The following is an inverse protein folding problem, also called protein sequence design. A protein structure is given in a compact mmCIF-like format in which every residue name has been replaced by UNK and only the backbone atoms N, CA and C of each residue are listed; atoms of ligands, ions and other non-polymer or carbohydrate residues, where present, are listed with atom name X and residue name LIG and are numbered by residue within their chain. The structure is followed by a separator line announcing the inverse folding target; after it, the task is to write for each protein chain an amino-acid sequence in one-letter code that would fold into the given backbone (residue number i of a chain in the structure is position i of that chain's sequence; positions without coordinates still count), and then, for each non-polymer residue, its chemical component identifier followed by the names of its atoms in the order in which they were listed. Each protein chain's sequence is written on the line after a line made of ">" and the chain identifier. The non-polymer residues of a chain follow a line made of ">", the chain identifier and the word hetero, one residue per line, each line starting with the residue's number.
data_IF_672308219275
#
_entry.id   IF_672308219275
#
_cell.length_a   1.000
_cell.length_b   1.000
_cell.length_c   1.000
_cell.angle_alpha   90.00
_cell.angle_beta   90.00
_cell.angle_gamma   90.00
#
_symmetry.space_group_name_H-M   'P 1'
#
loop_
_entity.id
_entity.type
_entity.pdbx_description
1 polymer ?
#
# COMPACT_ATOMS: atom_id res chain seq x y z
N UNK A 1 36.27 -14.57 -7.05
CA UNK A 1 35.57 -15.32 -6.30
C UNK A 1 35.27 -15.69 -4.78
N UNK A 2 34.15 -14.81 -4.45
CA UNK A 2 33.92 -14.69 -3.37
C UNK A 2 33.33 -15.77 -2.94
N UNK A 3 33.82 -16.89 -1.84
CA UNK A 3 32.89 -18.00 -1.52
C UNK A 3 31.10 -17.81 -0.70
N UNK A 4 30.49 -18.40 -1.40
CA UNK A 4 29.34 -18.19 -1.44
C UNK A 4 28.85 -18.66 0.61
N UNK A 5 28.52 -17.85 1.59
CA UNK A 5 28.28 -18.73 2.88
C UNK A 5 27.31 -19.74 2.60
N UNK A 6 27.17 -20.58 3.03
CA UNK A 6 25.82 -21.70 2.79
C UNK A 6 24.74 -21.34 4.37
N UNK A 7 24.38 -20.35 3.67
CA UNK A 7 22.97 -20.60 5.03
C UNK A 7 22.35 -21.53 4.90
N UNK A 8 22.21 -22.09 6.17
CA UNK A 8 21.38 -23.53 6.29
C UNK A 8 20.13 -23.38 6.08
N UNK A 9 19.79 -23.74 4.86
CA UNK A 9 18.39 -24.18 3.98
C UNK A 9 17.29 -24.49 5.23
N UNK A 10 16.71 -23.78 5.82
CA UNK A 10 15.33 -24.85 6.61
C UNK A 10 14.78 -24.77 5.37
N UNK A 11 14.63 -26.31 5.38
CA UNK A 11 14.05 -27.09 4.40
C UNK A 11 12.12 -27.03 4.82
N UNK A 12 11.61 -25.86 4.04
CA UNK A 12 10.42 -25.79 4.18
C UNK A 12 9.36 -26.75 3.99
N UNK A 13 8.39 -27.67 4.58
CA UNK A 13 8.24 -28.88 4.04
C UNK A 13 7.21 -28.38 3.14
N UNK A 14 7.43 -28.73 1.63
CA UNK A 14 6.62 -29.90 0.93
C UNK A 14 6.85 -30.83 0.83
N UNK A 15 5.86 -32.33 0.99
CA UNK A 15 4.64 -31.67 0.18
C UNK A 15 3.77 -31.70 1.55
N UNK A 16 2.79 -30.63 0.88
CA UNK A 16 1.86 -30.52 2.31
C UNK A 16 1.05 -31.26 2.82
N UNK A 17 0.60 -31.84 3.77
CA UNK A 17 -0.41 -32.70 4.39
C UNK A 17 -1.55 -32.40 4.03
N UNK A 18 -2.75 -31.49 3.90
CA UNK A 18 -3.66 -30.95 3.71
C UNK A 18 -3.81 -29.89 2.82
N UNK A 19 -4.39 -29.54 2.53
CA UNK A 19 -5.04 -28.10 1.08
C UNK A 19 -6.03 -27.81 1.54
N UNK A 20 -5.58 -26.73 2.93
CA UNK A 20 -5.74 -25.98 3.75
C UNK A 20 -5.21 -25.07 3.71
N UNK A 21 -5.89 -23.71 4.02
CA UNK A 21 -5.82 -22.24 4.71
C UNK A 21 -5.03 -22.81 6.27
N UNK A 22 -5.40 -23.45 7.22
CA UNK A 22 -5.13 -24.51 8.18
C UNK A 22 -3.73 -24.72 8.04
N UNK A 23 -3.55 -25.39 7.48
CA UNK A 23 -1.83 -25.97 6.71
C UNK A 23 -1.08 -25.13 6.86
N UNK A 24 -1.51 -23.73 6.00
CA UNK A 24 -0.50 -22.69 6.02
C UNK A 24 -0.40 -22.19 6.75
N UNK A 25 -1.52 -21.79 8.22
CA UNK A 25 -1.13 -20.73 9.18
C UNK A 25 -0.09 -22.01 10.32
N UNK A 26 -0.40 -23.08 10.36
CA UNK A 26 0.81 -23.94 10.86
C UNK A 26 2.37 -23.91 10.92
N UNK A 27 2.38 -23.54 9.37
CA UNK A 27 3.67 -23.45 8.64
C UNK A 27 4.04 -22.41 9.53
N UNK A 28 3.34 -20.88 9.55
CA UNK A 28 3.88 -20.07 10.14
C UNK A 28 3.63 -19.92 11.44
N UNK A 29 2.82 -20.47 12.12
CA UNK A 29 3.61 -20.88 13.56
C UNK A 29 4.38 -22.00 13.97
N UNK A 30 4.84 -22.87 13.50
CA UNK A 30 6.01 -23.91 13.15
C UNK A 30 7.18 -23.06 13.17
N UNK A 31 7.13 -21.82 12.83
CA UNK A 31 8.11 -21.03 12.23
C UNK A 31 9.12 -21.85 10.97
N UNK A 32 8.08 -22.46 10.23
CA UNK A 32 8.87 -23.47 8.87
C UNK A 32 8.67 -22.89 7.64
N UNK A 33 7.94 -21.72 7.77
CA UNK A 33 7.72 -20.39 6.53
C UNK A 33 7.82 -19.08 7.27
N UNK A 34 8.90 -18.42 7.51
CA UNK A 34 9.33 -17.39 8.24
C UNK A 34 10.00 -16.59 7.17
N UNK A 35 9.59 -16.45 5.75
CA UNK A 35 10.20 -15.68 5.20
C UNK A 35 9.25 -15.47 3.40
N UNK A 36 8.37 -14.74 4.15
CA UNK A 36 6.88 -14.33 2.91
C UNK A 36 7.06 -13.52 2.21
N UNK A 37 6.87 -13.69 0.85
CA UNK A 37 6.64 -12.58 -0.19
C UNK A 37 5.10 -12.84 -0.53
N UNK A 38 4.58 -11.67 -0.80
CA UNK A 38 3.35 -11.67 -1.16
C UNK A 38 3.08 -10.74 -2.12
N UNK A 39 1.82 -10.87 -3.18
CA UNK A 39 1.35 -10.79 -4.30
C UNK A 39 0.27 -10.05 -4.06
N UNK A 40 -0.39 -8.86 -4.78
CA UNK A 40 -1.22 -8.58 -4.64
C UNK A 40 -1.85 -7.58 -5.63
N UNK A 41 -3.39 -7.40 -5.68
CA UNK A 41 -3.90 -6.84 -7.12
C UNK A 41 -5.46 -6.06 -6.38
N UNK A 42 -5.84 -5.54 -7.22
CA UNK A 42 -7.05 -5.10 -7.82
C UNK A 42 -8.07 -5.37 -6.31
N UNK A 43 -8.08 -6.63 -5.61
CA UNK A 43 -9.22 -7.24 -4.96
C UNK A 43 -8.82 -7.08 -3.88
N UNK A 44 -7.57 -6.90 -3.53
CA UNK A 44 -7.48 -6.06 -1.79
C UNK A 44 -8.13 -4.63 -1.74
N UNK A 45 -7.93 -4.07 -2.49
CA UNK A 45 -8.68 -2.69 -2.37
C UNK A 45 -10.21 -2.43 -2.66
N UNK A 46 -10.74 -3.42 -3.02
CA UNK A 46 -12.21 -3.37 -3.72
C UNK A 46 -13.11 -3.01 -2.36
N UNK A 47 -13.21 -3.28 -0.72
CA UNK A 47 -13.84 -2.82 -0.08
C UNK A 47 -13.38 -1.75 0.52
N UNK A 48 -11.99 -1.25 0.29
CA UNK A 48 -11.72 0.67 0.59
C UNK A 48 -12.77 1.50 -0.10
N UNK A 49 -13.91 0.90 -1.23
CA UNK A 49 -14.35 1.87 -1.91
C UNK A 49 -13.63 2.51 -3.36
N UNK A 50 -12.60 2.26 -3.56
CA UNK A 50 -11.91 2.04 -5.00
C UNK A 50 -12.85 1.39 -5.73
N UNK A 51 -13.67 2.80 -6.91
CA UNK A 51 -14.23 1.91 -7.71
C UNK A 51 -13.52 1.22 -8.80
N UNK A 52 -13.95 0.11 -9.00
CA UNK A 52 -13.04 -0.34 -10.63
C UNK A 52 -13.07 0.36 -11.51
N UNK A 53 -12.58 0.14 -12.45
CA UNK A 53 -12.24 0.88 -13.80
C UNK A 53 -13.74 0.43 -14.93
N UNK A 54 -14.38 -0.66 -14.51
CA UNK A 54 -15.23 -1.68 -15.64
C UNK A 54 -16.31 -1.55 -15.89
N UNK A 55 -17.26 -1.59 -14.19
CA UNK A 55 -18.14 -1.75 -14.08
C UNK A 55 -19.66 -0.62 -14.62
N UNK A 56 -20.59 -1.18 -15.19
CA UNK A 56 -21.46 0.12 -15.90
C UNK A 56 -22.00 0.57 -14.84
N UNK A 57 -22.17 2.37 -14.74
CA UNK A 57 -23.14 2.94 -14.00
C UNK A 57 -21.88 3.25 -13.00
N UNK A 58 -21.41 2.48 -12.18
CA UNK A 58 -20.52 2.93 -11.18
C UNK A 58 -18.90 2.81 -11.26
N UNK A 59 -18.40 2.66 -12.55
CA UNK A 59 -17.06 2.13 -12.85
C UNK A 59 -16.00 3.38 -13.47
N UNK A 60 -15.34 3.90 -12.95
CA UNK A 60 -14.63 5.18 -13.73
C UNK A 60 -14.45 5.74 -15.04
N UNK A 61 -14.53 4.22 -16.19
CA UNK A 61 -14.85 4.54 -17.65
C UNK A 61 -16.45 5.67 -17.48
N UNK A 62 -17.01 5.36 -16.85
CA UNK A 62 -18.67 6.03 -17.33
C UNK A 62 -18.48 7.44 -17.10
N UNK A 63 -17.66 8.25 -16.51
CA UNK A 63 -17.35 9.61 -16.15
C UNK A 63 -16.23 10.24 -17.57
N UNK A 64 -15.87 9.14 -18.30
CA UNK A 64 -14.69 9.20 -19.80
C UNK A 64 -15.60 9.04 -21.06
N UNK A 65 -16.83 9.31 -21.03
CA UNK A 65 -17.99 8.68 -22.13
C UNK A 65 -17.58 10.02 -23.41
N UNK A 66 -17.11 11.37 -22.65
CA UNK A 66 -17.34 12.56 -23.50
C UNK A 66 -15.72 12.81 -24.12
N UNK A 67 -14.96 11.74 -23.74
CA UNK A 67 -13.44 11.80 -24.52
C UNK A 67 -13.44 10.74 -25.72
N UNK A 68 -14.72 9.80 -26.35
CA UNK A 68 -14.84 8.97 -27.39
C UNK A 68 -13.64 8.17 -27.47
N UNK A 69 -13.57 7.60 -26.00
CA UNK A 69 -12.07 6.55 -25.97
C UNK A 69 -11.91 5.21 -27.05
N UNK A 70 -11.23 4.91 -28.03
CA UNK A 70 -11.14 3.84 -28.77
C UNK A 70 -11.64 2.29 -27.98
N UNK A 71 -10.99 2.34 -26.75
CA UNK A 71 -11.73 1.45 -26.27
C UNK A 71 -11.04 1.09 -24.42
N UNK A 72 -11.88 1.30 -23.23
CA UNK A 72 -11.87 1.86 -21.89
C UNK A 72 -10.12 2.06 -21.52
N UNK A 73 -9.49 0.96 -21.41
CA UNK A 73 -8.24 0.91 -21.58
C UNK A 73 -7.42 2.03 -21.75
N UNK A 74 -7.55 2.23 -22.81
CA UNK A 74 -6.46 3.32 -24.11
C UNK A 74 -6.03 4.84 -23.50
N UNK A 75 -7.21 4.86 -21.76
CA UNK A 75 -6.34 6.14 -21.18
C UNK A 75 -5.07 5.69 -20.51
N UNK A 76 -4.53 4.36 -20.40
CA UNK A 76 -3.54 4.00 -20.00
C UNK A 76 -2.55 3.44 -20.85
N UNK A 77 -2.56 3.99 -22.38
CA UNK A 77 -1.55 3.99 -23.23
C UNK A 77 -1.32 4.50 -23.29
N UNK A 78 0.44 4.35 -23.81
CA UNK A 78 1.36 5.81 -23.53
C UNK A 78 1.62 6.45 -24.88
N UNK A 79 0.95 5.77 -25.99
CA UNK A 79 0.79 5.84 -27.45
C UNK A 79 -0.45 7.19 -27.42
N UNK A 80 -1.62 6.52 -26.75
CA UNK A 80 -2.86 7.45 -26.73
C UNK A 80 -2.16 8.73 -26.07
N UNK A 81 -1.96 8.17 -24.67
CA UNK A 81 -1.36 9.51 -23.84
C UNK A 81 -0.74 10.90 -24.45
N UNK A 82 0.17 10.66 -25.10
CA UNK A 82 1.03 11.53 -25.61
C UNK A 82 0.32 11.98 -27.08
N UNK A 83 -0.58 11.21 -27.44
CA UNK A 83 -1.62 12.46 -28.57
C UNK A 83 -3.04 13.17 -27.68
N UNK A 84 -2.98 12.34 -26.47
CA UNK A 84 -4.11 13.17 -25.95
C UNK A 84 -4.38 13.12 -24.36
N UNK A 85 -3.46 13.87 -23.45
CA UNK A 85 -3.35 13.35 -22.42
C UNK A 85 -4.94 13.96 -21.45
N UNK A 86 -5.51 14.78 -21.55
CA UNK A 86 -6.40 15.54 -21.45
C UNK A 86 -7.33 14.43 -20.55
N UNK A 87 -8.08 13.17 -21.14
CA UNK A 87 -8.48 12.01 -20.39
C UNK A 87 -7.70 11.69 -19.36
N UNK A 88 -6.32 11.56 -19.62
CA UNK A 88 -5.81 11.23 -18.32
C UNK A 88 -5.74 11.82 -17.30
N UNK A 89 -5.71 13.01 -17.29
CA UNK A 89 -6.06 13.98 -16.32
C UNK A 89 -7.17 14.60 -15.39
N UNK A 90 -8.47 14.38 -16.15
CA UNK A 90 -9.38 13.91 -15.73
C UNK A 90 -10.03 13.16 -14.86
N UNK A 91 -9.78 11.95 -15.68
CA UNK A 91 -9.70 10.13 -14.62
C UNK A 91 -8.54 10.57 -13.31
N UNK A 92 -7.31 11.17 -13.51
CA UNK A 92 -6.47 11.63 -12.20
C UNK A 92 -7.22 12.11 -11.31
N UNK A 93 -7.83 12.85 -11.21
CA UNK A 93 -8.52 13.78 -10.82
C UNK A 93 -9.54 13.05 -9.19
N UNK A 94 -10.18 11.73 -10.23
CA UNK A 94 -11.00 10.94 -9.38
C UNK A 94 -10.01 10.04 -8.59
N UNK A 95 -9.06 9.58 -8.97
CA UNK A 95 -8.31 8.27 -8.59
C UNK A 95 -7.12 9.10 -7.76
N UNK A 96 -6.71 9.85 -7.51
CA UNK A 96 -5.61 10.63 -6.80
C UNK A 96 -5.79 10.08 -5.57
N UNK A 97 -4.61 9.79 -4.73
CA UNK A 97 -4.59 9.53 -3.35
C UNK A 97 -5.40 10.12 -2.27
N UNK A 98 -6.03 9.71 -0.98
CA UNK A 98 -5.99 10.68 -0.18
C UNK A 98 -7.74 10.44 0.29
N UNK A 99 -8.24 9.69 -0.61
CA UNK A 99 -9.67 9.32 -0.63
C UNK A 99 -10.12 7.90 -0.11
N UNK A 100 -9.72 7.50 0.24
CA UNK A 100 -10.00 5.84 0.50
C UNK A 100 -8.85 5.48 1.85
N UNK A 101 -9.37 4.80 2.21
CA UNK A 101 -9.00 4.12 3.70
C UNK A 101 -8.27 2.51 2.96
N UNK A 102 -7.09 2.02 3.57
CA UNK A 102 -6.25 0.30 3.67
C UNK A 102 -7.38 -0.24 4.22
N UNK A 103 -7.20 -1.18 3.44
CA UNK A 103 -8.67 -2.43 4.04
C UNK A 103 -7.59 -3.56 5.27
N UNK A 104 -8.48 -4.49 5.19
CA UNK A 104 -7.63 -5.31 6.80
C UNK A 104 -6.71 -6.07 6.27
N UNK A 105 -6.44 -6.33 4.61
CA UNK A 105 -5.78 -7.19 4.03
C UNK A 105 -4.67 -6.52 3.64
N UNK A 106 -4.51 -5.12 3.62
CA UNK A 106 -3.82 -4.41 3.85
C UNK A 106 -2.71 -4.48 5.30
N UNK A 107 -3.31 -4.12 6.40
CA UNK A 107 -2.87 -4.37 7.18
C UNK A 107 -2.24 -5.73 7.88
N UNK A 108 -2.73 -6.55 7.16
CA UNK A 108 -1.92 -7.97 7.66
C UNK A 108 -1.13 -7.80 6.75
N UNK A 109 -1.23 -7.20 5.71
CA UNK A 109 0.57 -7.49 4.97
C UNK A 109 1.89 -6.53 6.11
N UNK A 110 1.46 -5.28 6.37
CA UNK A 110 1.99 -4.75 7.76
C UNK A 110 2.07 -5.12 8.75
N UNK A 111 1.20 -5.88 9.39
CA UNK A 111 1.28 -7.02 10.21
C UNK A 111 2.72 -8.26 10.02
N UNK A 112 2.48 -8.71 9.03
CA UNK A 112 3.50 -9.75 8.78
C UNK A 112 4.89 -9.47 8.83
N UNK A 113 5.27 -7.77 8.40
CA UNK A 113 6.16 -7.01 8.63
C UNK A 113 6.53 -7.06 9.94
N UNK A 114 5.97 -6.58 10.89
CA UNK A 114 5.62 -6.34 12.17
C UNK A 114 6.75 -7.44 13.15
N UNK A 115 5.83 -9.06 12.42
CA UNK A 115 6.38 -9.84 13.08
C UNK A 115 7.90 -10.64 12.57
N UNK A 116 8.42 -9.83 11.60
CA UNK A 116 9.33 -10.02 10.66
C UNK A 116 9.58 -11.25 9.63
N UNK A 117 8.17 -11.47 9.40
CA UNK A 117 7.89 -12.49 8.68
C UNK A 117 7.87 -11.88 7.34
N UNK A 118 7.25 -10.49 6.44
CA UNK A 118 7.71 -9.99 5.48
C UNK A 118 9.28 -10.09 4.66
N UNK A 119 9.11 -10.48 3.66
CA UNK A 119 10.23 -10.33 2.41
C UNK A 119 10.16 -9.09 2.00
N UNK A 120 8.84 -9.44 0.78
CA UNK A 120 8.40 -8.34 0.29
C UNK A 120 7.17 -8.14 -0.21
N UNK A 121 6.43 -7.36 -0.25
CA UNK A 121 5.00 -7.10 -0.99
C UNK A 121 4.53 -6.95 -2.45
N UNK A 122 4.75 -7.56 -3.44
CA UNK A 122 4.65 -7.10 -4.98
C UNK A 122 3.23 -6.52 -5.12
N UNK A 123 2.27 -5.60 -5.42
CA UNK A 123 1.62 -4.99 -5.60
C UNK A 123 1.32 -4.71 -7.54
N UNK A 124 0.27 -4.83 -7.89
CA UNK A 124 0.07 -4.34 -9.15
C UNK A 124 -0.84 -3.16 -8.97
N UNK A 125 -1.37 -2.69 -7.23
CA UNK A 125 -2.35 -1.52 -7.32
C UNK A 125 -1.08 -0.29 -7.20
N UNK A 126 -1.81 0.88 -7.59
CA UNK A 126 -1.58 2.24 -8.08
C UNK A 126 -2.32 2.88 -7.27
N UNK A 127 -3.06 2.20 -5.75
CA UNK A 127 -3.69 3.17 -4.55
C UNK A 127 -2.48 3.81 -3.90
N UNK A 128 -1.72 2.89 -3.93
CA UNK A 128 -0.79 3.48 -2.47
C UNK A 128 -1.43 3.38 -1.04
N UNK A 129 -1.94 2.40 -0.73
CA UNK A 129 -2.70 2.56 0.59
C UNK A 129 -1.84 1.47 1.04
N UNK A 130 -1.19 0.18 0.46
CA UNK A 130 0.22 -0.21 1.33
C UNK A 130 0.85 0.78 2.28
N UNK A 131 1.53 2.11 1.57
CA UNK A 131 2.21 3.06 2.17
C UNK A 131 1.65 3.51 3.26
N UNK A 132 0.18 3.83 3.17
CA UNK A 132 -0.73 4.53 4.50
C UNK A 132 -0.45 3.51 5.72
N UNK A 133 -0.76 2.18 5.54
CA UNK A 133 -0.54 1.11 6.64
C UNK A 133 0.67 1.90 7.35
N UNK A 134 1.68 2.20 7.08
CA UNK A 134 2.85 2.90 7.54
C UNK A 134 3.79 1.22 7.57
N UNK A 135 3.54 0.98 6.13
CA UNK A 135 4.59 -0.35 6.02
C UNK A 135 5.77 0.24 5.39
N UNK A 136 6.79 0.00 5.50
CA UNK A 136 8.34 0.29 4.74
C UNK A 136 8.11 0.46 3.63
N UNK A 137 8.84 1.50 2.90
CA UNK A 137 8.92 1.37 1.10
C UNK A 137 9.83 0.61 0.96
N UNK A 138 10.67 0.08 1.54
CA UNK A 138 11.31 -1.10 1.42
C UNK A 138 10.71 -2.53 0.96
N UNK A 139 10.01 -2.79 2.09
CA UNK A 139 8.90 -3.99 1.80
C UNK A 139 8.09 -3.81 0.49
N UNK A 140 8.56 -2.70 -0.34
CA UNK A 140 6.77 -2.67 -1.43
C UNK A 140 7.70 -2.47 -2.27
N UNK A 141 6.77 -3.26 -3.44
CA UNK A 141 7.29 -2.88 -5.17
C UNK A 141 6.05 -2.86 -5.69
N UNK A 142 5.66 -1.57 -5.98
CA UNK A 142 4.91 -1.49 -6.80
C UNK A 142 5.27 -1.73 -8.39
N UNK A 143 4.59 -2.80 -8.80
CA UNK A 143 4.67 -3.38 -10.01
C UNK A 143 4.37 -2.47 -11.16
N UNK A 144 3.47 -1.98 -11.14
CA UNK A 144 3.03 -0.63 -12.33
C UNK A 144 3.12 0.69 -11.63
N UNK A 145 3.77 0.94 -10.38
CA UNK A 145 4.31 1.91 -10.43
C UNK A 145 3.00 2.40 -9.36
N UNK A 146 2.89 3.93 -9.10
CA UNK A 146 2.25 4.80 -8.41
C UNK A 146 1.95 6.28 -8.68
N UNK A 147 1.17 6.71 -7.54
CA UNK A 147 0.81 8.36 -7.80
C UNK A 147 1.80 8.58 -7.26
N UNK A 148 2.96 8.22 -5.97
CA UNK A 148 3.70 8.74 -5.37
C UNK A 148 4.79 9.67 -5.44
N UNK A 149 5.17 9.56 -6.47
CA UNK A 149 5.96 10.08 -7.89
C UNK A 149 5.99 10.43 -9.28
N UNK A 150 6.18 12.09 -10.03
CA UNK A 150 5.85 11.95 -11.36
C UNK A 150 6.92 12.37 -12.13
N UNK A 151 7.28 11.83 -13.36
CA UNK A 151 7.97 12.22 -14.30
C UNK A 151 8.09 12.55 -15.77
N UNK A 152 8.68 13.22 -16.55
CA UNK A 152 8.43 13.69 -17.67
C UNK A 152 9.06 12.53 -18.59
N UNK A 153 7.77 12.05 -19.33
CA UNK A 153 8.21 10.92 -20.31
C UNK A 153 8.72 11.51 -21.49
N UNK A 154 9.35 12.48 -21.54
CA UNK A 154 10.55 12.51 -22.99
C UNK A 154 11.84 12.29 -22.24
N UNK A 155 12.11 13.42 -21.50
CA UNK A 155 13.66 13.39 -20.55
C UNK A 155 13.57 13.18 -19.05
N UNK A 156 12.49 11.93 -19.04
CA UNK A 156 12.45 11.43 -17.49
C UNK A 156 13.06 12.29 -16.20
N UNK A 157 13.17 13.27 -16.68
CA UNK A 157 13.05 14.36 -15.11
C UNK A 157 12.35 13.85 -14.46
N UNK A 158 12.60 13.73 -13.02
CA UNK A 158 11.59 14.10 -11.67
C UNK A 158 10.42 15.75 -11.51
N UNK A 159 9.34 15.01 -12.04
CA UNK A 159 8.82 16.27 -11.22
C UNK A 159 7.94 17.00 -10.10
N UNK A 160 8.08 17.75 -9.49
CA UNK A 160 7.90 18.39 -8.24
C UNK A 160 5.90 17.98 -7.76
N UNK A 161 5.95 16.95 -6.86
CA UNK A 161 4.72 16.49 -6.81
C UNK A 161 3.05 17.30 -6.47
N UNK A 162 3.54 18.30 -5.67
CA UNK A 162 2.63 19.16 -5.50
C UNK A 162 2.06 20.28 -6.65
N UNK A 163 3.51 20.46 -7.69
CA UNK A 163 2.79 20.91 -9.05
C UNK A 163 1.84 19.74 -9.76
N UNK A 164 1.91 18.79 -10.09
CA UNK A 164 1.73 17.84 -10.57
C UNK A 164 0.18 17.47 -9.27
N UNK A 165 0.51 17.47 -8.47
CA UNK A 165 -0.83 17.23 -8.14
C UNK A 165 -1.44 18.56 -8.15
N UNK A 166 -1.10 19.54 -8.11
CA UNK A 166 -2.12 20.59 -8.19
C UNK A 166 -2.47 20.89 -9.85
N UNK A 167 -1.98 20.53 -10.68
CA UNK A 167 -2.63 20.13 -12.08
C UNK A 167 -3.26 19.19 -12.26
N UNK A 168 -3.40 17.66 -11.65
CA UNK A 168 -4.05 16.76 -11.25
C UNK A 168 -5.69 17.54 -10.73
N UNK A 169 -5.59 17.79 -9.67
CA UNK A 169 -6.52 18.71 -8.94
C UNK A 169 -7.22 19.29 -9.90
N UNK A 170 -6.94 20.64 -10.71
CA UNK A 170 -7.39 21.42 -12.09
C UNK A 170 -7.99 20.60 -13.62
N UNK A 171 -7.87 19.44 -12.89
CA UNK A 171 -7.72 18.41 -14.48
C UNK A 171 -6.82 19.28 -15.38
N UNK A 172 -5.82 19.87 -15.30
CA UNK A 172 -4.91 20.66 -16.31
C UNK A 172 -3.94 19.52 -16.46
N UNK A 173 -3.07 19.23 -17.74
CA UNK A 173 -2.04 18.50 -18.48
C UNK A 173 -0.98 19.38 -17.45
N UNK A 174 0.25 18.78 -16.99
CA UNK A 174 1.00 18.94 -16.53
C UNK A 174 2.55 18.83 -17.69
N UNK A 175 3.15 19.88 -17.42
CA UNK A 175 4.21 20.11 -18.16
C UNK A 175 5.77 20.21 -18.04
N UNK A 176 6.83 19.87 -18.84
CA UNK A 176 8.26 19.56 -18.06
C UNK A 176 8.94 21.40 -18.15
N UNK A 177 9.23 21.89 -17.17
CA UNK A 177 9.97 23.00 -17.80
C UNK A 177 11.03 23.01 -17.92
N UNK A 178 11.74 21.75 -18.65
CA UNK A 178 13.41 21.58 -18.83
C UNK A 178 12.89 21.43 -20.73
N UNK A 179 11.76 20.86 -21.25
CA UNK A 179 11.94 20.42 -22.60
C UNK A 179 10.30 20.05 -22.88
N UNK A 180 9.07 20.90 -22.52
CA UNK A 180 8.13 20.75 -22.46
C UNK A 180 7.09 19.58 -22.58
N UNK A 181 7.99 18.68 -22.44
CA UNK A 181 7.03 17.49 -22.54
C UNK A 181 6.25 16.81 -21.56
N UNK A 182 5.36 16.07 -21.91
CA UNK A 182 4.34 15.88 -20.77
C UNK A 182 4.96 15.10 -19.80
N UNK A 183 3.92 15.32 -18.49
CA UNK A 183 4.32 14.64 -17.44
C UNK A 183 3.37 14.27 -16.95
N UNK A 184 4.06 12.43 -16.79
CA UNK A 184 2.53 11.97 -15.47
C UNK A 184 2.84 11.07 -14.28
N UNK A 185 2.27 11.23 -13.09
CA UNK A 185 3.07 10.06 -12.56
C UNK A 185 3.61 8.82 -12.88
N UNK A 186 4.18 7.97 -12.33
CA UNK A 186 5.38 7.49 -12.33
C UNK A 186 4.70 5.88 -12.30
N UNK A 187 3.46 5.67 -12.83
CA UNK A 187 2.61 4.57 -13.35
C UNK A 187 2.65 4.15 -14.42
N UNK A 188 2.91 2.81 -14.48
CA UNK A 188 3.25 2.17 -15.55
C UNK A 188 2.02 1.84 -16.49
N UNK A 189 2.57 2.53 -18.11
CA UNK A 189 1.00 2.62 -18.95
C UNK A 189 1.68 0.99 -19.86
N UNK A 190 0.47 1.03 -20.45
CA UNK A 190 0.78 0.09 -21.80
C UNK A 190 1.35 0.43 -22.72
N UNK A 191 2.48 -0.34 -22.96
CA UNK A 191 3.44 -0.07 -23.95
C UNK A 191 4.94 0.35 -23.02
N UNK A 192 4.73 0.68 -21.60
CA UNK A 192 5.68 1.23 -21.00
C UNK A 192 6.57 0.01 -20.46
N UNK A 193 7.78 0.10 -20.17
CA UNK A 193 8.23 -1.24 -19.25
C UNK A 193 8.34 -0.82 -17.85
N UNK A 194 8.31 -2.23 -17.02
CA UNK A 194 7.79 -1.82 -15.50
C UNK A 194 8.77 -1.17 -14.80
N UNK A 195 8.79 -0.61 -13.77
CA UNK A 195 10.17 -0.34 -13.05
C UNK A 195 11.41 -0.77 -12.85
N UNK A 196 12.36 -0.23 -12.45
CA UNK A 196 13.45 -1.54 -12.90
C UNK A 196 13.48 -2.32 -11.00
N UNK A 197 12.59 -1.35 -10.05
CA UNK A 197 12.75 -1.91 -8.54
C UNK A 197 12.46 -3.37 -9.02
N UNK A 198 11.28 -3.45 -9.71
CA UNK A 198 10.35 -4.79 -9.62
C UNK A 198 11.44 -5.72 -10.48
N UNK A 199 12.08 -5.64 -11.47
CA UNK A 199 13.18 -6.81 -11.87
C UNK A 199 14.94 -6.63 -10.57
N UNK A 200 14.94 -5.59 -10.01
CA UNK A 200 15.99 -5.64 -8.84
C UNK A 200 15.53 -6.94 -8.12
N UNK A 201 14.51 -6.77 -7.89
CA UNK A 201 13.72 -8.01 -6.36
C UNK A 201 12.94 -9.32 -6.61
N UNK A 202 13.27 -9.54 -8.04
CA UNK A 202 13.35 -10.65 -8.07
C UNK A 202 14.08 -11.91 -7.72
N UNK A 203 14.90 -11.64 -7.01
CA UNK A 203 16.48 -12.60 -6.10
C UNK A 203 15.54 -13.01 -4.71
N UNK A 204 14.63 -11.78 -4.44
CA UNK A 204 14.02 -11.84 -3.01
C UNK A 204 13.08 -13.22 -3.24
N UNK A 205 13.54 -14.05 -4.22
CA UNK A 205 12.19 -15.27 -4.27
C UNK A 205 12.93 -16.48 -4.17
N UNK A 206 14.21 -16.06 -4.45
CA UNK A 206 14.97 -17.46 -4.15
C UNK A 206 15.39 -17.68 -2.53
N UNK A 207 14.80 -16.89 -1.83
CA UNK A 207 15.00 -17.29 -0.40
C UNK A 207 13.55 -17.26 0.23
N UNK A 208 12.35 -17.14 -0.72
CA UNK A 208 11.32 -17.32 -0.14
C UNK A 208 10.79 -18.62 0.68
N UNK A 209 10.05 -18.74 1.58
CA UNK A 209 9.78 -19.88 2.33
C UNK A 209 7.96 -20.19 2.00
N UNK A 210 7.52 -18.91 1.84
CA UNK A 210 5.91 -19.01 1.51
C UNK A 210 5.44 -17.85 0.61
N UNK A 211 4.50 -18.03 -0.34
CA UNK A 211 3.95 -17.18 -1.17
C UNK A 211 2.53 -17.34 -0.90
N UNK A 212 2.29 -15.90 -0.85
CA UNK A 212 0.85 -15.55 -0.48
C UNK A 212 0.41 -14.84 -1.50
N UNK A 213 -1.17 -15.43 -2.43
CA UNK A 213 -1.51 -14.51 -3.57
C UNK A 213 -2.63 -13.88 -3.05
N UNK A 214 -3.08 -12.78 -3.24
CA UNK A 214 -3.93 -12.27 -2.50
C UNK A 214 -4.80 -11.28 -3.43
N UNK A 215 -6.51 -11.23 -4.25
CA UNK A 215 -6.81 -10.25 -4.70
C UNK A 215 -6.51 -10.12 -6.55
N UNK A 216 -5.42 -10.88 -6.75
CA UNK A 216 -5.23 -11.06 -8.64
C UNK A 216 -6.22 -12.09 -9.33
N UNK A 217 -6.21 -11.83 -10.40
CA UNK A 217 -6.79 -12.27 -11.49
C UNK A 217 -5.41 -12.98 -12.46
N UNK A 218 -4.07 -13.05 -11.58
CA UNK A 218 -3.19 -13.26 -12.45
C UNK A 218 -2.72 -13.53 -14.08
N UNK A 219 -3.57 -12.33 -14.78
CA UNK A 219 -3.59 -12.15 -16.30
C UNK A 219 -2.66 -11.41 -16.76
N UNK A 220 -1.95 -10.56 -16.19
CA UNK A 220 -1.41 -9.38 -16.69
C UNK A 220 -0.01 -9.93 -16.79
N UNK A 221 1.15 -9.92 -17.86
CA UNK A 221 2.43 -10.55 -17.72
C UNK A 221 3.53 -8.84 -17.35
N UNK A 222 4.54 -8.77 -16.49
CA UNK A 222 5.03 -10.05 -16.36
C UNK A 222 4.74 -10.56 -14.90
N UNK A 223 4.24 -9.39 -14.24
CA UNK A 223 3.45 -10.04 -13.14
C UNK A 223 2.93 -11.42 -12.54
N UNK A 224 1.67 -11.98 -13.71
CA UNK A 224 1.24 -13.05 -12.90
C UNK A 224 2.65 -14.28 -13.13
N UNK A 225 3.72 -14.14 -13.97
CA UNK A 225 4.71 -15.32 -13.60
C UNK A 225 5.22 -15.18 -12.62
N UNK A 226 5.78 -14.20 -11.72
CA UNK A 226 6.26 -13.90 -10.26
C UNK A 226 5.50 -15.62 -9.39
N UNK A 227 4.62 -15.70 -9.55
CA UNK A 227 3.97 -17.04 -8.93
C UNK A 227 5.12 -18.58 -9.41
N UNK A 228 5.36 -18.79 -10.50
CA UNK A 228 6.39 -19.51 -10.62
C UNK A 228 7.85 -19.47 -9.99
N UNK A 229 8.27 -17.79 -10.03
CA UNK A 229 9.89 -18.01 -9.33
C UNK A 229 9.89 -18.42 -8.11
N UNK A 230 9.14 -18.89 -7.22
CA UNK A 230 9.48 -19.56 -5.85
C UNK A 230 9.78 -21.00 -6.09
N UNK A 231 10.56 -21.76 -5.56
CA UNK A 231 11.29 -23.20 -5.62
C UNK A 231 10.23 -23.91 -5.42
N UNK A 232 10.21 -25.13 -6.01
CA UNK A 232 9.63 -26.08 -6.23
C UNK A 232 8.82 -26.69 -5.29
N UNK A 233 9.34 -26.39 -3.57
CA UNK A 233 8.90 -27.16 -3.02
C UNK A 233 8.25 -26.03 -1.24
N UNK A 234 8.25 -24.66 -2.85
CA UNK A 234 7.97 -23.99 -1.62
C UNK A 234 6.07 -23.70 -1.55
N UNK A 235 5.62 -23.65 -0.62
CA UNK A 235 3.97 -23.50 -0.58
C UNK A 235 3.43 -22.37 -0.80
N UNK A 236 2.17 -22.47 -1.61
CA UNK A 236 1.79 -20.87 -2.55
C UNK A 236 0.42 -21.06 -1.75
N UNK A 237 0.04 -19.80 -1.22
CA UNK A 237 -1.38 -19.92 -1.08
C UNK A 237 -2.30 -18.89 -2.12
N UNK A 238 -3.39 -19.00 -2.28
CA UNK A 238 -4.22 -17.79 -3.00
C UNK A 238 -5.53 -17.69 -2.27
N UNK A 239 -5.47 -16.89 -1.76
CA UNK A 239 -7.26 -15.78 -1.56
C UNK A 239 -6.85 -15.16 -2.22
N UNK A 240 -8.73 -15.46 -3.12
CA UNK A 240 -9.03 -14.62 -3.89
C UNK A 240 -10.88 -15.26 -4.26
N UNK A 241 -11.77 -14.65 -4.86
CA UNK A 241 -12.85 -14.77 -4.80
C UNK A 241 -12.97 -15.86 -5.91
N UNK A 242 -12.37 -15.73 -7.07
CA UNK A 242 -12.13 -17.18 -8.34
C UNK A 242 -10.76 -17.67 -8.13
N UNK A 243 -10.64 -18.95 -8.90
CA UNK A 243 -9.28 -19.59 -9.40
C UNK A 243 -8.61 -18.65 -10.07
N UNK A 244 -7.70 -18.49 -9.84
CA UNK A 244 -6.41 -17.75 -10.52
C UNK A 244 -5.22 -18.20 -11.04
N UNK A 245 -4.80 -18.16 -11.94
CA UNK A 245 -3.10 -18.52 -12.37
C UNK A 245 -3.10 -20.17 -12.28
N UNK A 246 -4.21 -21.06 -12.43
CA UNK A 246 -4.46 -22.34 -12.31
C UNK A 246 -4.31 -22.77 -13.95
N UNK A 247 -3.11 -23.90 -14.11
CA UNK A 247 -2.48 -24.72 -15.29
C UNK A 247 -2.47 -25.96 -15.12
N UNK A 248 -2.28 -26.76 -15.79
CA UNK A 248 -2.56 -28.45 -16.37
C UNK A 248 -0.85 -28.61 -16.67
N UNK A 249 0.35 -27.98 -16.51
CA UNK A 249 1.57 -27.96 -16.32
C UNK A 249 2.28 -28.37 -15.52
N UNK A 250 3.60 -29.15 -15.38
CA UNK A 250 4.03 -29.35 -14.01
C UNK A 250 5.14 -28.12 -13.74
N UNK A 251 5.27 -27.52 -14.84
CA UNK A 251 6.20 -26.18 -14.67
C UNK A 251 5.94 -24.85 -14.11
N UNK A 252 4.97 -24.74 -14.39
CA UNK A 252 4.45 -22.97 -14.41
C UNK A 252 2.46 -23.15 -14.18
N UNK A 253 2.16 -22.47 -13.50
CA UNK A 253 0.82 -22.06 -12.54
C UNK A 253 0.98 -22.38 -11.27
N UNK A 254 -0.48 -22.20 -10.71
CA UNK A 254 -0.68 -23.35 -9.55
C UNK A 254 -1.52 -24.65 -10.26
N UNK A 255 -1.17 -25.40 -9.40
CA UNK A 255 -1.80 -26.80 -9.33
C UNK A 255 -3.08 -26.98 -8.25
N UNK A 256 -4.13 -26.73 -8.52
CA UNK A 256 -4.87 -26.63 -7.46
C UNK A 256 -5.42 -28.30 -7.38
N UNK A 257 -4.94 -29.04 -8.26
CA UNK A 257 -5.66 -30.36 -7.65
C UNK A 257 -4.32 -31.43 -7.19
N UNK A 258 -3.08 -31.02 -6.62
CA UNK A 258 -2.10 -31.63 -6.60
C UNK A 258 -1.74 -33.18 -7.56
N UNK A 259 -1.92 -32.94 -8.88
CA UNK A 259 -1.72 -33.75 -10.15
C UNK A 259 0.02 -34.02 -10.24
N UNK A 260 0.58 -32.52 -9.82
CA UNK A 260 1.70 -32.87 -9.71
C UNK A 260 2.89 -32.32 -8.41
N UNK A 261 2.38 -31.40 -7.70
CA UNK A 261 2.96 -30.66 -6.58
C UNK A 261 1.95 -30.67 -5.62
N UNK A 262 2.31 -30.88 -4.41
CA UNK A 262 1.22 -30.65 -3.09
C UNK A 262 2.25 -29.47 -2.19
N UNK A 263 1.61 -28.63 -2.54
CA UNK A 263 2.27 -26.93 -2.82
C UNK A 263 1.14 -25.74 -2.24
N UNK A 264 0.59 -26.99 -3.57
CA UNK A 264 -0.86 -24.62 -3.70
C UNK A 264 -2.13 -25.13 -3.03
N UNK A 265 -2.43 -24.16 -2.28
CA UNK A 265 -3.87 -23.85 -1.43
C UNK A 265 -4.40 -22.73 -2.39
N UNK A 266 -5.59 -23.15 -2.23
CA UNK A 266 -7.04 -21.88 -2.58
C UNK A 266 -7.59 -22.06 -1.44
N UNK A 267 -8.24 -20.57 -1.14
CA UNK A 267 -9.08 -20.01 -0.29
C UNK A 267 -10.37 -19.04 -1.14
N UNK A 268 -10.99 -19.79 -1.71
CA UNK A 268 -11.86 -18.85 -2.19
C UNK A 268 -12.86 -18.06 -1.31
N UNK A 269 -12.75 -16.63 -0.93
CA UNK A 269 -13.66 -15.96 -0.66
C UNK A 269 -13.12 -14.03 -0.77
N UNK A 270 -14.08 -13.56 -0.18
CA UNK A 270 -13.63 -11.90 -0.30
C UNK A 270 -11.71 -11.95 0.63
N UNK A 271 -10.93 -11.14 0.10
CA UNK A 271 -10.02 -11.02 0.44
C UNK A 271 -9.87 -10.17 2.30
N UNK A 272 -10.77 -9.63 2.58
CA UNK A 272 -11.02 -9.65 3.68
C UNK A 272 -11.20 -10.26 5.08
N UNK A 273 -12.23 -11.14 4.30
CA UNK A 273 -12.93 -12.21 5.14
C UNK A 273 -12.02 -13.80 5.40
N UNK A 274 -10.99 -13.86 4.31
CA UNK A 274 -10.06 -14.97 4.46
C UNK A 274 -9.14 -14.55 4.88
N UNK A 275 -8.18 -13.09 4.81
CA UNK A 275 -7.36 -12.39 5.93
C UNK A 275 -7.53 -12.66 7.52
N UNK A 276 -8.97 -12.42 7.52
CA UNK A 276 -9.52 -12.22 9.28
C UNK A 276 -9.41 -14.16 9.19
N UNK A 277 -10.14 -15.31 8.56
CA UNK A 277 -9.57 -16.22 8.76
C UNK A 277 -8.60 -16.45 9.30
N UNK A 278 -7.36 -16.42 8.49
CA UNK A 278 -6.06 -16.37 8.74
C UNK A 278 -5.50 -15.65 9.63
N UNK A 279 -5.83 -14.80 10.38
CA UNK A 279 -5.57 -13.94 11.18
C UNK A 279 -5.79 -14.92 12.62
N UNK A 280 -7.24 -15.59 12.77
CA UNK A 280 -7.65 -16.34 13.82
C UNK A 280 -7.14 -17.28 13.70
N UNK A 281 -6.73 -18.11 12.66
CA UNK A 281 -5.70 -19.52 12.59
C UNK A 281 -4.64 -19.51 13.27
N UNK A 282 -3.66 -17.91 12.91
CA UNK A 282 -2.10 -17.65 13.38
C UNK A 282 -2.65 -17.03 15.28
N UNK A 283 -3.81 -16.93 15.31
CA UNK A 283 -4.00 -15.80 17.25
C UNK A 283 -3.57 -14.83 16.93
N UNK A 284 -3.78 -13.93 15.12
CA UNK A 284 -3.47 -12.63 15.56
C UNK A 284 -4.72 -11.45 15.22
N UNK A 285 -6.08 -11.94 15.56
CA UNK A 285 -7.53 -11.64 14.72
C UNK A 285 -7.23 -10.02 15.86
N UNK A 286 -7.07 -10.05 16.89
CA UNK A 286 -7.41 -8.84 17.70
C UNK A 286 -6.53 -8.35 17.42
N UNK A 287 -5.05 -8.62 17.49
CA UNK A 287 -3.69 -7.42 17.19
C UNK A 287 -4.33 -6.89 15.28
N UNK A 288 -4.82 -7.50 14.65
CA UNK A 288 -5.09 -7.43 13.49
C UNK A 288 -6.26 -6.36 13.55
N UNK A 289 -7.61 -6.90 14.27
CA UNK A 289 -8.20 -5.58 14.37
C UNK A 289 -7.92 -4.33 15.00
N UNK A 290 -7.51 -3.91 15.94
CA UNK A 290 -6.82 -2.78 16.87
C UNK A 290 -5.53 -2.19 15.56
N UNK A 291 -4.93 -2.70 15.06
CA UNK A 291 -3.81 -2.40 14.13
C UNK A 291 -5.10 -1.73 12.76
N UNK A 292 -5.87 -2.18 12.36
CA UNK A 292 -6.89 -1.76 10.94
C UNK A 292 -7.48 -0.09 11.81
N UNK A 293 -8.06 -0.39 13.08
CA UNK A 293 -8.77 0.35 13.60
C UNK A 293 -8.14 1.72 13.92
N UNK A 294 -6.75 1.69 14.86
CA UNK A 294 -6.32 2.69 14.86
C UNK A 294 -5.51 3.10 14.20
N UNK A 295 -5.18 2.81 12.72
CA UNK A 295 -4.34 3.45 11.52
C UNK A 295 -5.44 4.05 10.70
N UNK A 296 -6.64 3.72 10.58
CA UNK A 296 -7.58 4.20 9.86
C UNK A 296 -8.09 5.66 10.59
N UNK A 297 -8.02 5.38 12.29
CA UNK A 297 -8.43 6.46 13.08
C UNK A 297 -7.69 7.36 12.47
N UNK A 298 -6.56 7.11 12.85
CA UNK A 298 -5.43 7.96 12.83
C UNK A 298 -5.28 8.64 11.24
N UNK A 299 -4.93 8.06 10.22
CA UNK A 299 -5.45 8.44 8.93
C UNK A 299 -6.91 9.56 8.65
N UNK A 300 -7.78 9.16 9.39
CA UNK A 300 -8.66 10.62 9.33
C UNK A 300 -8.56 11.69 10.32
N UNK A 301 -7.95 11.58 11.22
CA UNK A 301 -7.55 12.92 12.12
C UNK A 301 -7.07 13.61 11.18
N UNK A 302 -5.31 12.90 10.58
CA UNK A 302 -4.15 13.92 9.88
C UNK A 302 -5.30 14.30 8.56
N UNK A 303 -6.02 13.94 8.15
CA UNK A 303 -6.63 14.53 6.68
C UNK A 303 -7.77 15.42 6.90
N UNK A 304 -8.62 15.01 8.17
CA UNK A 304 -9.63 16.45 8.62
C UNK A 304 -8.44 17.59 9.05
N UNK A 305 -7.12 17.37 9.49
CA UNK A 305 -6.72 18.41 9.88
C UNK A 305 -5.87 19.07 8.79
N UNK A 306 -5.45 18.70 7.86
CA UNK A 306 -5.00 18.82 6.22
C UNK A 306 -5.92 19.46 5.36
N UNK A 307 -7.43 18.92 5.33
CA UNK A 307 -8.52 19.86 4.90
C UNK A 307 -8.68 21.00 5.32
N UNK A 308 -8.78 21.35 6.88
CA UNK A 308 -8.83 22.35 7.67
C UNK A 308 -7.68 23.34 7.31
N UNK A 309 -6.68 22.72 7.35
CA UNK A 309 -5.03 23.64 6.78
C UNK A 309 -5.19 24.04 5.15
N UNK A 310 -5.88 23.52 4.52
CA UNK A 310 -6.49 23.82 3.22
C UNK A 310 -7.32 25.09 2.82
N UNK A 311 -8.25 24.96 3.79
CA UNK A 311 -9.57 25.48 3.67
C UNK A 311 -9.12 27.23 4.56
N UNK A 312 -8.13 27.17 5.59
CA UNK A 312 -7.56 28.43 6.00
C UNK A 312 -6.53 29.18 5.27
N UNK A 313 -5.88 28.06 4.30
CA UNK A 313 -4.48 28.66 3.27
C UNK A 313 -5.56 29.45 2.02
N UNK A 314 -6.51 28.70 1.86
CA UNK A 314 -7.63 29.53 0.80
C UNK A 314 -8.69 31.07 1.71
N UNK A 315 -8.94 30.50 2.83
CA UNK A 315 -9.85 31.94 3.18
C UNK A 315 -8.41 33.28 3.52
N UNK A 316 -7.69 32.97 3.74
CA UNK A 316 -6.11 33.67 4.19
C UNK A 316 -5.62 34.21 2.78
N UNK A 317 -5.79 33.27 1.55
CA UNK A 317 -5.76 34.40 -0.19
C UNK A 317 -6.77 34.85 -0.22
N UNK A 318 -7.78 34.72 0.12
CA UNK A 318 -9.25 35.66 0.03
C UNK A 318 -8.96 37.02 0.53
N UNK A 319 -8.95 37.05 1.84
CA UNK A 319 -8.64 37.80 2.89
C UNK A 319 -7.46 38.87 2.26
N UNK A 320 -5.78 38.65 1.90
CA UNK A 320 -5.45 39.38 0.84
C UNK A 320 -5.50 39.96 -0.19
N UNK A 321 -6.60 39.63 -0.62
CA UNK A 321 -7.33 41.25 -0.97
C UNK A 321 -7.85 42.04 -1.00
N UNK A 322 -8.11 41.83 0.33
CA UNK A 322 -8.84 42.73 0.88
C UNK A 322 -8.59 43.04 2.67
N UNK A 323 -7.85 43.86 2.66
CA UNK A 323 -7.11 44.47 3.56
C UNK A 323 -5.82 43.91 4.95
N UNK A 324 -4.68 44.29 4.68
CA UNK A 324 -3.92 44.99 5.68
C UNK A 324 -4.06 44.49 6.94
N UNK A 325 -2.54 43.74 7.25
CA UNK A 325 -1.60 43.80 8.60
C UNK A 325 -2.16 43.83 9.86
N UNK A 326 -2.93 42.72 10.33
CA UNK A 326 -2.89 43.15 12.15
C UNK A 326 -3.43 41.51 12.76
N UNK A 327 -4.30 40.84 12.03
CA UNK A 327 -4.56 39.48 12.72
C UNK A 327 -3.91 38.35 13.18
N UNK A 328 -2.57 38.22 12.14
CA UNK A 328 -1.47 37.29 12.36
C UNK A 328 -1.37 37.14 13.56
N UNK A 329 -1.15 37.99 14.98
CA UNK A 329 -0.73 38.10 16.33
C UNK A 329 -2.12 37.18 17.21
N UNK A 330 -3.21 37.55 16.35
CA UNK A 330 -3.90 37.56 17.65
C UNK A 330 -4.49 36.01 17.48
N UNK A 331 -4.07 35.41 16.40
CA UNK A 331 -4.61 33.93 15.49
C UNK A 331 -3.49 32.85 16.37
N UNK A 332 -2.16 33.48 16.70
CA UNK A 332 -1.16 32.75 17.37
C UNK A 332 -1.88 32.62 19.10
N UNK A 333 -2.23 33.64 19.57
CA UNK A 333 -2.44 33.81 20.95
C UNK A 333 -3.69 32.98 21.22
N UNK A 334 -4.57 32.78 20.00
CA UNK A 334 -6.28 31.87 20.45
C UNK A 334 -5.68 30.80 19.99
N UNK A 335 -4.87 29.92 19.17
CA UNK A 335 -4.08 28.78 19.17
C UNK A 335 -3.27 28.25 20.19
N UNK A 336 -2.53 28.49 20.99
CA UNK A 336 -2.14 28.74 21.97
C UNK A 336 -3.09 28.28 23.65
N UNK A 337 -4.76 29.31 23.45
CA UNK A 337 -5.41 29.24 24.61
C UNK A 337 -6.32 27.84 24.19
N UNK A 338 -6.51 27.41 23.10
CA UNK A 338 -7.43 26.12 22.66
C UNK A 338 -6.40 24.94 22.47
N UNK A 339 -5.41 24.97 22.81
CA UNK A 339 -4.39 23.64 22.64
C UNK A 339 -4.25 23.75 24.56
N UNK A 340 -4.96 23.18 25.39
CA UNK A 340 -4.77 22.95 26.13
C UNK A 340 -4.27 21.19 26.59
N UNK A 341 -2.74 21.44 25.95
CA UNK A 341 -2.43 20.22 26.10
C UNK A 341 -1.56 20.05 27.57
N UNK A 342 -1.27 19.66 28.86
CA UNK A 342 -0.06 20.03 30.02
C UNK A 342 0.97 20.35 29.26
N UNK A 343 1.67 21.26 29.18
CA UNK A 343 2.91 21.27 28.63
C UNK A 343 4.08 20.28 29.75
N UNK A 344 4.91 19.90 29.28
CA UNK A 344 6.11 18.99 29.86
C UNK A 344 7.21 19.46 30.91
N UNK A 345 6.80 20.76 31.40
CA UNK A 345 6.91 21.07 32.18
C UNK A 345 6.13 21.30 34.18
N UNK A 346 4.55 20.51 34.07
CA UNK A 346 4.20 20.16 35.21
C UNK A 346 4.46 18.76 35.42
N UNK A 347 5.15 18.34 34.87
CA UNK A 347 5.80 16.99 35.37
C UNK A 347 6.69 16.89 36.21
N UNK A 348 7.41 17.58 36.53
CA UNK A 348 9.12 17.65 36.51
C UNK A 348 8.93 18.24 38.34
N UNK A 349 7.32 19.49 38.45
CA UNK A 349 7.54 19.28 39.89
C UNK A 349 6.98 18.30 41.03
N UNK A 350 6.05 17.34 40.14
CA UNK A 350 5.46 16.58 41.63
C UNK A 350 6.14 15.45 41.32
N UNK A 351 7.55 15.33 41.00
CA UNK A 351 8.41 14.05 41.43
C UNK A 351 9.21 14.49 42.29
N UNK A 352 9.47 16.27 42.45
CA UNK A 352 10.27 16.45 43.07
C UNK A 352 9.71 17.30 44.70
N UNK A 353 8.44 17.05 44.70
CA UNK A 353 7.78 16.83 46.13
C UNK A 353 7.56 15.81 46.86
N UNK A 354 7.65 14.67 45.94
CA UNK A 354 7.72 14.01 46.71
C UNK A 354 8.54 12.52 47.41
N UNK A 355 10.17 13.52 46.77
CA UNK A 355 11.24 13.25 47.20
C UNK A 355 11.69 13.90 48.79
N UNK A 356 10.90 15.26 48.74
CA UNK A 356 10.88 16.49 50.26
C UNK A 356 10.44 16.07 50.85
N UNK A 357 9.01 15.18 50.76
CA UNK A 357 7.89 14.92 51.73
C UNK A 357 8.73 13.53 52.63
N UNK A 358 9.81 12.58 51.79
CA UNK A 358 10.27 11.26 52.29
C UNK A 358 11.52 11.17 53.03
N UNK A 359 12.68 12.51 52.79
CA UNK A 359 13.57 12.75 53.76
C UNK A 359 13.16 14.15 54.90
N UNK A 360 12.08 14.24 54.77
CA UNK A 360 11.77 14.79 56.54
C UNK A 360 10.90 14.24 57.20
N UNK A 361 10.43 13.07 57.08
CA UNK A 361 10.49 11.91 58.17
C UNK A 361 11.22 11.47 58.69
N UNK A 362 12.26 10.92 58.11
CA UNK A 362 13.58 10.09 58.53
C UNK A 362 14.35 10.95 59.35
N UNK A 363 14.00 12.24 59.49
CA UNK A 363 15.03 13.63 60.87
C UNK A 363 14.17 13.38 61.88
N UNK A 364 13.24 12.79 62.23
CA UNK A 364 12.23 12.84 63.72
C UNK A 364 11.92 11.78 63.98
N UNK A 365 13.06 10.97 64.16
CA UNK A 365 13.15 9.28 64.69
C UNK A 365 14.58 9.48 64.73
N UNK A 366 14.95 10.46 65.52
CA UNK A 366 16.52 9.82 66.80
C UNK A 366 16.48 10.25 68.18
#
# INVERSE_FOLDING_TARGET
>A
MPKKSSSNKKNVPSPLKDQTLESIAQLIKDKKASKVIVLTGAGISTKAGIPDFRTKGTGLYDNLQKFELPYPEAIFDIEFFEEKPEPFYTLAQEIYPGKYYPTKTHYFIRLLHEKGLLVRNFTQNIDTLERLTGLDEEMIVEAHGSFATASCIDCHKAADNEDVRGCVKLAKVARCQECDGLIKPDITFFGEGLPTRFFDRLDDFDDAELLIVIGTSLKVQPFASLIDSVADHVPRLLINKELAGASNSSKSGFDFKWKHKRRDVAHLDDCDSGIEKMAELLGWKDELHEMFVKGNEKLKAQWAVEELLQENQQEGKEEEEEKGDKEVDALAEELEKRLKVPSSSDQQEKEKDQTKESLKKNHKMK
#
